data_IF_549588719774
#
_entry.id   IF_549588719774
#
_cell.length_a   1.000
_cell.length_b   1.000
_cell.length_c   1.000
_cell.angle_alpha   90.00
_cell.angle_beta   90.00
_cell.angle_gamma   90.00
#
_symmetry.space_group_name_H-M   'P 1'
#
loop_
_entity.id
_entity.type
_entity.pdbx_description
1 polymer ?
#
# COMPACT_ATOMS: atom_id res chain seq x y z
N UNK A 1 -11.91 2.94 -5.79
CA UNK A 1 -11.42 1.89 -5.99
C UNK A 1 -11.85 0.78 -4.30
N UNK A 2 -12.48 -0.29 -4.90
CA UNK A 2 -12.36 -1.46 -3.86
C UNK A 2 -11.84 -2.68 -3.52
N UNK A 3 -10.68 -2.71 -3.18
CA UNK A 3 -9.79 -3.52 -3.43
C UNK A 3 -9.94 -4.49 -1.94
N UNK A 4 -10.01 -6.01 -2.27
CA UNK A 4 -9.81 -6.96 -0.93
C UNK A 4 -8.46 -6.73 -0.68
N UNK A 5 -8.40 -7.24 0.28
CA UNK A 5 -6.60 -7.76 0.48
C UNK A 5 -5.84 -9.06 -0.05
N UNK A 6 -6.71 -9.76 -0.77
CA UNK A 6 -5.76 -10.46 -1.69
C UNK A 6 -5.16 -9.60 -2.99
N UNK A 7 -6.33 -8.77 -3.40
CA UNK A 7 -5.58 -8.21 -4.53
C UNK A 7 -4.90 -7.24 -4.29
N UNK A 8 -4.69 -6.59 -3.41
CA UNK A 8 -3.79 -5.67 -2.82
C UNK A 8 -2.45 -6.44 -2.48
N UNK A 9 -2.19 -7.47 -1.68
CA UNK A 9 -1.10 -8.16 -1.92
C UNK A 9 -0.32 -9.23 -3.35
N UNK A 10 -1.22 -8.58 -3.83
CA UNK A 10 -1.31 -9.56 -5.24
C UNK A 10 -0.62 -8.46 -6.35
N UNK A 11 -0.96 -7.00 -6.10
CA UNK A 11 -0.07 -6.30 -6.89
C UNK A 11 1.02 -5.37 -6.18
N UNK A 12 0.68 -5.86 -4.77
CA UNK A 12 2.20 -4.88 -3.97
C UNK A 12 3.17 -5.58 -4.69
N UNK A 13 3.22 -6.66 -5.09
CA UNK A 13 5.00 -6.63 -5.09
C UNK A 13 5.28 -6.12 -6.32
N UNK A 14 4.07 -5.94 -7.37
CA UNK A 14 4.91 -5.15 -8.28
C UNK A 14 4.22 -3.71 -8.16
N UNK A 15 3.77 -2.69 -7.05
CA UNK A 15 3.96 -1.88 -6.92
C UNK A 15 5.41 -1.26 -6.32
N UNK A 16 6.39 -2.21 -5.09
CA UNK A 16 7.55 -2.17 -4.73
C UNK A 16 8.59 -2.22 -5.42
N UNK A 17 8.23 -2.77 -6.83
CA UNK A 17 9.56 -3.31 -7.33
C UNK A 17 10.67 -4.28 -6.67
N UNK A 18 11.27 -4.55 -7.08
CA UNK A 18 12.59 -5.17 -6.87
C UNK A 18 13.54 -5.53 -5.41
N UNK A 19 12.39 -4.59 -4.76
CA UNK A 19 12.74 -4.57 -3.11
C UNK A 19 12.01 -5.50 -1.91
N UNK A 20 12.89 -5.92 -1.17
CA UNK A 20 12.81 -7.12 -0.09
C UNK A 20 11.44 -6.55 0.69
N UNK A 21 10.85 -7.17 0.77
CA UNK A 21 9.42 -6.74 1.76
C UNK A 21 8.90 -7.71 2.47
N UNK A 22 8.59 -7.60 3.80
CA UNK A 22 7.74 -8.84 5.01
C UNK A 22 6.60 -8.16 4.84
N UNK A 23 6.05 -9.46 5.44
CA UNK A 23 4.26 -9.30 5.26
C UNK A 23 4.06 -9.91 6.87
N UNK A 24 3.73 -9.41 7.49
CA UNK A 24 3.22 -9.32 8.70
C UNK A 24 1.92 -9.62 9.21
N UNK A 25 1.13 -10.47 8.33
CA UNK A 25 -0.54 -10.43 8.95
C UNK A 25 -0.50 -9.13 8.22
N UNK A 26 -1.42 -8.06 8.79
CA UNK A 26 -1.90 -6.83 8.39
C UNK A 26 -0.76 -5.94 8.11
N UNK A 27 0.57 -5.82 8.81
CA UNK A 27 1.60 -4.89 8.37
C UNK A 27 2.26 -5.37 7.40
N UNK A 28 2.92 -4.04 6.50
CA UNK A 28 4.00 -4.86 5.56
C UNK A 28 5.01 -3.91 5.73
N UNK A 29 6.37 -4.75 6.13
CA UNK A 29 7.43 -3.75 5.94
C UNK A 29 8.66 -4.40 5.12
N UNK A 30 9.34 -2.59 4.37
CA UNK A 30 9.70 -2.94 3.41
C UNK A 30 11.31 -2.13 3.37
N UNK A 31 12.28 -3.04 3.45
CA UNK A 31 14.10 -1.58 3.40
C UNK A 31 13.76 -0.69 2.25
N UNK A 32 13.81 0.79 2.44
CA UNK A 32 13.49 1.90 1.51
C UNK A 32 14.52 2.07 1.65
N UNK A 33 15.81 2.70 0.58
CA UNK A 33 17.43 3.68 0.41
C UNK A 33 17.87 2.83 1.83
N UNK A 34 17.68 3.80 2.62
CA UNK A 34 18.44 4.49 3.88
C UNK A 34 17.61 4.16 5.17
N UNK A 35 16.47 3.57 4.98
CA UNK A 35 15.35 3.42 6.10
C UNK A 35 14.22 2.68 5.86
N UNK A 36 13.32 2.08 6.58
CA UNK A 36 12.57 1.49 6.55
C UNK A 36 10.87 1.85 6.34
N UNK A 37 10.17 1.46 5.55
CA UNK A 37 8.93 1.53 5.14
C UNK A 37 7.89 0.69 6.33
N UNK A 38 7.07 0.79 6.92
CA UNK A 38 5.90 0.28 6.99
C UNK A 38 4.44 0.42 6.38
N UNK A 39 3.76 -0.09 6.23
CA UNK A 39 2.99 0.02 5.61
C UNK A 39 2.02 -1.14 6.23
N UNK A 40 0.79 -0.78 7.14
CA UNK A 40 -0.40 -0.80 7.64
C UNK A 40 -2.22 -1.20 6.55
N UNK A 41 -2.07 -2.77 6.78
CA UNK A 41 -3.97 -2.78 6.08
C UNK A 41 -4.55 -2.58 7.05
N UNK A 42 -5.74 -1.57 6.85
CA UNK A 42 -6.70 -1.95 8.10
C UNK A 42 -7.58 -2.73 7.65
N UNK A 43 -8.32 -3.19 8.62
CA UNK A 43 -9.72 -4.05 8.14
C UNK A 43 -10.42 -3.55 7.12
N UNK A 44 -10.69 -4.38 6.06
CA UNK A 44 -11.54 -4.49 4.81
C UNK A 44 -12.71 -3.59 5.56
N UNK A 45 -13.25 -2.88 5.45
CA UNK A 45 -14.21 -1.96 5.82
C UNK A 45 -15.45 -1.95 4.72
N UNK A 46 -16.14 -1.75 4.68
CA UNK A 46 -17.43 -1.12 3.91
C UNK A 46 -17.83 -0.19 4.20
N UNK A 47 -17.85 1.17 2.70
CA UNK A 47 -18.28 2.27 3.00
C UNK A 47 -19.62 1.67 1.82
N UNK A 48 -20.88 2.32 2.59
CA UNK A 48 -22.28 2.18 2.45
C UNK A 48 -22.49 3.66 1.52
N UNK A 49 -22.90 3.54 0.47
CA UNK A 49 -23.71 4.73 -0.41
C UNK A 49 -24.61 4.49 -0.71
N UNK A 50 -25.91 5.00 -0.01
CA UNK A 50 -27.51 4.56 -0.81
C UNK A 50 -27.32 3.15 -0.35
N UNK A 51 -27.91 2.37 -0.89
CA UNK A 51 -28.03 0.99 -1.59
C UNK A 51 -27.09 -0.03 -1.97
N UNK A 52 -25.77 0.89 -2.09
CA UNK A 52 -24.78 -0.22 -2.28
C UNK A 52 -23.48 -0.17 -1.47
N UNK A 53 -23.32 -1.34 -1.08
CA UNK A 53 -22.01 -1.72 -0.25
C UNK A 53 -20.18 -1.87 -1.04
N UNK A 54 -19.64 -0.60 -0.58
CA UNK A 54 -18.44 -0.64 -2.02
C UNK A 54 -17.63 -1.13 -0.86
N UNK A 55 -16.74 -1.91 -0.95
CA UNK A 55 -15.39 -2.11 -0.06
C UNK A 55 -14.60 -1.49 -0.03
N UNK A 56 -13.71 -1.23 0.99
CA UNK A 56 -12.21 -0.27 0.79
C UNK A 56 -11.40 -0.84 1.73
N UNK A 57 -10.37 -0.42 1.51
CA UNK A 57 -9.03 -1.10 2.38
C UNK A 57 -8.16 0.54 2.80
N UNK A 58 -8.06 0.69 3.76
CA UNK A 58 -7.43 1.73 4.36
C UNK A 58 -6.19 1.31 4.89
N UNK A 59 -5.15 2.27 3.87
CA UNK A 59 -3.55 1.90 3.81
C UNK A 59 -3.20 2.72 4.51
N UNK A 60 -1.93 2.91 5.58
CA UNK A 60 -1.73 3.66 6.53
C UNK A 60 -0.12 3.04 5.89
N UNK A 61 0.78 4.52 5.52
CA UNK A 61 2.24 4.60 5.52
C UNK A 61 3.03 4.89 6.84
N UNK A 62 4.18 4.32 7.16
CA UNK A 62 4.96 5.00 8.14
C UNK A 62 6.28 4.96 7.93
N UNK A 63 7.11 5.89 7.40
CA UNK A 63 8.41 6.07 7.16
C UNK A 63 9.16 6.58 8.28
N UNK A 64 10.21 5.41 8.46
CA UNK A 64 11.41 5.34 9.42
C UNK A 64 12.74 5.87 9.03
N UNK A 65 13.84 6.76 9.24
CA UNK A 65 14.83 6.96 9.01
C UNK A 65 15.27 7.34 7.30
N UNK A 66 13.70 7.64 6.72
CA UNK A 66 14.17 8.53 5.47
C UNK A 66 14.05 10.15 4.90
N UNK A 67 14.27 10.63 4.63
CA UNK A 67 14.07 11.89 4.73
C UNK A 67 12.83 11.97 3.59
N UNK A 68 12.08 13.52 3.47
CA UNK A 68 11.01 13.86 2.97
C UNK A 68 11.13 13.50 1.31
N UNK A 69 12.03 13.52 0.83
CA UNK A 69 12.44 13.55 -0.89
C UNK A 69 12.33 11.99 -1.03
N UNK A 70 12.82 11.30 -0.33
CA UNK A 70 12.81 9.90 -0.62
C UNK A 70 11.72 8.97 -0.22
N UNK A 71 10.74 9.91 1.15
CA UNK A 71 9.22 9.69 0.70
C UNK A 71 8.51 9.70 -0.06
N UNK A 72 8.50 11.09 -0.60
CA UNK A 72 7.95 11.30 -1.91
C UNK A 72 8.38 10.89 -3.14
N UNK A 73 9.40 10.38 -3.58
CA UNK A 73 9.50 9.52 -5.12
C UNK A 73 8.93 8.08 -4.77
N UNK A 74 9.20 7.82 -3.63
CA UNK A 74 8.14 6.24 -3.12
C UNK A 74 7.29 6.15 -3.56
N UNK A 75 6.06 7.39 -3.00
CA UNK A 75 4.74 7.59 -2.85
C UNK A 75 4.44 7.65 -4.17
N UNK A 76 5.15 8.66 -4.93
CA UNK A 76 5.07 9.07 -6.93
C UNK A 76 5.30 7.56 -7.67
N UNK A 77 6.48 6.52 -7.12
CA UNK A 77 6.51 5.41 -7.74
C UNK A 77 5.34 4.58 -7.35
N UNK A 78 4.49 4.46 -6.25
CA UNK A 78 3.75 3.75 -5.49
C UNK A 78 2.73 4.38 -6.10
N UNK A 79 1.85 5.55 -6.10
CA UNK A 79 0.70 5.82 -6.83
C UNK A 79 0.59 5.31 -8.20
N UNK A 80 2.04 5.42 -9.26
CA UNK A 80 2.20 5.06 -10.67
C UNK A 80 1.24 3.87 -11.12
N UNK A 81 2.14 3.24 -10.25
CA UNK A 81 2.31 1.53 -10.26
C UNK A 81 0.81 1.30 -9.54
N UNK A 82 0.54 1.56 -8.77
CA UNK A 82 -0.82 1.12 -7.71
C UNK A 82 -2.25 1.52 -8.49
N UNK A 83 -1.98 3.00 -9.44
CA UNK A 83 -3.17 3.38 -10.06
C UNK A 83 -3.04 2.58 -11.54
N UNK A 84 -1.91 1.96 -11.88
CA UNK A 84 -1.95 0.74 -13.07
C UNK A 84 -2.88 -0.31 -12.63
N UNK A 85 -2.98 -0.80 -11.94
CA UNK A 85 -3.30 -2.31 -11.28
C UNK A 85 -4.63 -2.02 -10.92
N UNK A 86 -5.17 -1.52 -10.82
CA UNK A 86 -6.91 -1.27 -11.24
C UNK A 86 -7.70 -0.90 -11.84
N UNK A 87 -6.91 -1.03 -13.08
CA UNK A 87 -8.11 -0.99 -14.65
C UNK A 87 -9.06 -2.25 -14.40
#
# INVERSE_FOLDING_TARGET
MGFTRAEFERIFPAAIGNRSFTVNGSVIESAVNSGTMRLNLSEQKYRKIASISLPFLEITFSFEGLVENEITEFMRFFDLRYQRGGG
#
